data_IF_320899799405
#
_entry.id   IF_320899799405
#
_cell.length_a   1.000
_cell.length_b   1.000
_cell.length_c   1.000
_cell.angle_alpha   90.00
_cell.angle_beta   90.00
_cell.angle_gamma   90.00
#
_symmetry.space_group_name_H-M   'P 1'
#
loop_
_entity.id
_entity.type
_entity.pdbx_description
1 polymer ?
#
# COMPACT_ATOMS: atom_id res chain seq x y z
N UNK A 1 -0.86 -17.00 -20.50
CA UNK A 1 -1.48 -17.86 -20.54
C UNK A 1 -2.69 -18.66 -18.71
N UNK A 2 -3.61 -17.76 -19.10
CA UNK A 2 -4.33 -18.29 -17.94
C UNK A 2 -5.56 -19.10 -17.90
N UNK A 3 -5.07 -19.79 -19.12
CA UNK A 3 -6.31 -21.50 -19.14
C UNK A 3 -5.80 -22.85 -18.26
N UNK A 4 -6.55 -23.40 -17.39
CA UNK A 4 -5.71 -24.74 -17.33
C UNK A 4 -7.01 -25.53 -17.79
N UNK A 5 -6.56 -26.80 -17.54
CA UNK A 5 -7.12 -28.23 -17.51
C UNK A 5 -7.79 -28.68 -15.86
N UNK A 6 -8.72 -29.18 -15.98
CA UNK A 6 -9.84 -29.66 -15.04
C UNK A 6 -9.97 -31.24 -15.68
N UNK A 7 -10.11 -32.62 -15.14
CA UNK A 7 -11.05 -33.74 -15.31
C UNK A 7 -12.61 -33.46 -16.08
N UNK A 8 -13.10 -31.95 -15.80
CA UNK A 8 -14.36 -32.20 -16.46
C UNK A 8 -13.90 -30.62 -17.37
N UNK A 9 -12.89 -30.10 -17.96
CA UNK A 9 -12.61 -29.32 -19.12
C UNK A 9 -11.86 -28.56 -18.94
N UNK A 10 -11.63 -27.43 -20.15
CA UNK A 10 -11.21 -26.00 -19.75
C UNK A 10 -11.55 -24.81 -19.05
N UNK A 11 -10.56 -24.39 -18.50
CA UNK A 11 -11.23 -23.26 -17.10
C UNK A 11 -10.21 -21.96 -17.48
N UNK A 12 -10.94 -20.67 -17.41
CA UNK A 12 -9.85 -20.04 -17.83
C UNK A 12 -10.01 -18.92 -16.27
N UNK A 13 -9.07 -18.16 -15.61
CA UNK A 13 -8.95 -17.65 -14.71
C UNK A 13 -9.91 -16.14 -15.41
N UNK A 14 -10.82 -15.63 -14.35
CA UNK A 14 -11.41 -14.42 -14.54
C UNK A 14 -10.43 -13.20 -13.66
N UNK A 15 -9.54 -13.49 -13.07
CA UNK A 15 -9.02 -12.22 -11.96
C UNK A 15 -7.62 -12.85 -12.13
N UNK A 16 -6.89 -11.92 -11.86
CA UNK A 16 -5.39 -12.26 -12.21
C UNK A 16 -5.13 -13.55 -10.92
N UNK A 17 -4.43 -14.34 -11.37
CA UNK A 17 -4.19 -15.72 -10.76
C UNK A 17 -3.32 -15.81 -10.03
N UNK A 18 -2.74 -16.79 -8.90
CA UNK A 18 -1.80 -16.50 -8.09
C UNK A 18 -0.72 -17.63 -8.63
N UNK A 19 0.92 -17.33 -8.59
CA UNK A 19 1.64 -17.98 -8.78
C UNK A 19 1.99 -17.52 -10.36
N UNK A 20 1.64 -16.05 -10.97
CA UNK A 20 2.05 -15.63 -12.47
C UNK A 20 3.13 -15.07 -11.44
N UNK A 21 3.99 -14.83 -12.30
CA UNK A 21 5.61 -13.95 -12.07
C UNK A 21 5.59 -12.23 -12.50
N UNK A 22 4.44 -12.10 -13.36
CA UNK A 22 4.25 -10.57 -13.05
C UNK A 22 2.91 -10.16 -12.28
N UNK A 23 1.84 -10.60 -11.52
CA UNK A 23 1.38 -10.49 -10.73
C UNK A 23 1.37 -9.73 -9.91
N UNK A 24 2.63 -9.49 -8.85
CA UNK A 24 2.94 -8.45 -7.85
C UNK A 24 2.99 -6.59 -8.29
N UNK A 25 3.71 -7.06 -9.62
CA UNK A 25 4.11 -5.66 -10.46
C UNK A 25 2.95 -4.97 -11.26
N UNK A 26 1.96 -6.12 -11.52
CA UNK A 26 0.27 -5.58 -11.79
C UNK A 26 -0.35 -5.15 -11.18
N UNK A 27 -0.23 -5.31 -9.71
CA UNK A 27 -1.09 -5.18 -8.42
C UNK A 27 -0.35 -4.07 -8.02
N UNK A 28 0.95 -3.99 -7.74
CA UNK A 28 1.61 -2.69 -7.12
C UNK A 28 1.09 -1.66 -8.27
N UNK A 29 1.68 -1.52 -9.22
CA UNK A 29 0.99 -0.65 -10.26
C UNK A 29 -0.15 -0.06 -9.73
N UNK A 30 -1.27 -1.05 -10.18
CA UNK A 30 -2.61 -0.53 -9.56
C UNK A 30 -3.13 0.23 -8.23
N UNK A 31 -2.29 -0.40 -7.08
CA UNK A 31 -2.51 0.28 -5.49
C UNK A 31 -1.78 1.61 -5.64
N UNK A 32 -0.47 1.67 -6.73
CA UNK A 32 -0.03 2.86 -6.58
C UNK A 32 -0.45 4.29 -7.77
N UNK A 33 -1.23 3.71 -8.71
CA UNK A 33 -2.63 4.46 -9.24
C UNK A 33 -3.78 4.70 -8.55
N UNK A 34 -4.32 3.79 -7.85
CA UNK A 34 -5.17 4.17 -6.92
C UNK A 34 -5.00 5.18 -5.45
N UNK A 35 -3.64 5.19 -5.15
CA UNK A 35 -2.95 5.98 -3.83
C UNK A 35 -2.39 6.89 -4.75
N UNK A 36 -2.31 7.37 -5.50
CA UNK A 36 -1.61 8.41 -6.11
C UNK A 36 -2.44 9.62 -5.59
N UNK A 37 -2.02 10.66 -5.42
CA UNK A 37 -2.72 12.10 -4.80
C UNK A 37 -2.59 12.06 -3.20
N UNK A 38 -2.32 10.80 -2.55
CA UNK A 38 -1.99 10.81 -1.02
C UNK A 38 -0.40 11.13 -0.35
N UNK A 39 0.15 11.81 -0.43
CA UNK A 39 1.61 12.63 -0.01
C UNK A 39 1.64 11.79 1.40
N UNK A 40 2.88 10.94 1.27
CA UNK A 40 3.25 10.17 2.87
C UNK A 40 2.38 8.98 2.56
N UNK A 41 1.95 8.32 1.79
CA UNK A 41 1.53 6.88 1.45
C UNK A 41 2.04 6.02 0.38
N UNK A 42 2.64 4.92 1.06
CA UNK A 42 3.09 4.26 -0.42
C UNK A 42 3.14 3.03 -0.44
N UNK A 43 2.24 2.09 -1.03
CA UNK A 43 2.04 0.65 -0.96
C UNK A 43 3.53 0.13 -1.73
N UNK A 44 3.63 -0.89 -0.90
CA UNK A 44 5.03 -1.88 -0.94
C UNK A 44 4.53 -3.32 -1.12
N UNK A 45 4.59 -3.74 -2.17
CA UNK A 45 4.03 -5.20 -2.36
C UNK A 45 2.49 -5.01 -1.65
N UNK A 46 2.16 -5.95 -0.85
CA UNK A 46 1.16 -6.40 0.23
C UNK A 46 0.92 -5.31 1.20
N UNK A 47 1.71 -4.53 1.85
CA UNK A 47 1.88 -3.69 3.15
C UNK A 47 1.58 -2.40 2.62
N UNK A 48 1.27 -1.37 3.03
CA UNK A 48 1.25 0.44 2.93
C UNK A 48 1.50 0.98 3.94
N UNK A 49 3.04 1.94 3.89
CA UNK A 49 3.88 2.32 4.36
C UNK A 49 3.39 4.10 4.52
N UNK A 50 3.10 4.34 5.79
CA UNK A 50 2.62 5.64 6.20
C UNK A 50 4.07 6.29 6.69
N UNK A 51 3.98 7.66 6.00
CA UNK A 51 5.07 8.06 6.61
C UNK A 51 4.62 10.03 7.21
N UNK A 52 4.96 10.10 8.39
CA UNK A 52 4.91 11.30 8.84
C UNK A 52 5.74 12.03 8.54
N UNK A 53 5.54 13.33 8.92
CA UNK A 53 6.95 14.93 8.86
C UNK A 53 6.37 15.79 9.83
N UNK A 54 7.28 16.04 10.55
CA UNK A 54 7.28 17.52 11.00
C UNK A 54 8.71 17.52 12.06
N UNK A 55 8.83 18.86 12.63
CA UNK A 55 10.02 18.92 12.92
C UNK A 55 10.30 18.49 13.93
N UNK A 56 9.54 18.06 15.07
CA UNK A 56 9.70 17.87 16.29
C UNK A 56 8.93 16.16 16.39
N UNK A 57 8.68 15.05 16.89
CA UNK A 57 8.12 13.88 17.24
C UNK A 57 6.89 13.66 17.68
N UNK A 58 6.43 14.41 18.21
CA UNK A 58 4.71 14.75 18.18
C UNK A 58 3.99 15.46 16.87
N UNK A 59 4.77 16.43 16.38
CA UNK A 59 4.10 17.03 15.01
C UNK A 59 4.02 15.78 13.81
N UNK A 60 5.26 14.85 13.37
CA UNK A 60 5.33 13.80 12.89
C UNK A 60 4.19 12.67 12.99
N UNK A 61 3.67 12.38 14.71
CA UNK A 61 3.03 11.78 14.90
C UNK A 61 1.84 11.95 14.09
N UNK A 62 1.26 13.25 15.33
CA UNK A 62 0.07 13.78 14.49
C UNK A 62 0.02 13.78 12.92
N UNK A 63 0.88 14.13 12.05
CA UNK A 63 0.74 13.67 10.77
C UNK A 63 0.71 12.46 10.40
N UNK A 64 1.33 11.34 10.54
CA UNK A 64 1.12 10.01 10.74
C UNK A 64 -0.26 9.45 10.62
N UNK A 65 -1.01 9.74 11.90
CA UNK A 65 -2.20 9.38 12.24
C UNK A 65 -3.72 9.78 10.71
N UNK A 66 -3.16 11.62 11.00
CA UNK A 66 -4.15 11.86 9.78
C UNK A 66 -3.71 11.37 8.70
N UNK A 67 -2.53 11.01 7.67
CA UNK A 67 -2.17 10.22 6.79
C UNK A 67 -3.10 8.67 6.71
N UNK A 68 -2.76 8.18 8.20
CA UNK A 68 -3.15 6.82 8.36
C UNK A 68 -4.86 6.71 8.14
N UNK A 69 -6.11 7.62 8.42
CA UNK A 69 -6.72 8.15 8.80
C UNK A 69 -7.44 8.06 7.23
N UNK A 70 -6.55 8.84 6.58
CA UNK A 70 -7.27 9.28 5.09
C UNK A 70 -7.23 8.04 4.36
N UNK A 71 -6.00 7.31 4.25
CA UNK A 71 -5.70 5.96 3.59
C UNK A 71 -6.87 4.92 4.15
N UNK A 72 -7.09 4.75 5.77
CA UNK A 72 -8.27 3.75 6.01
C UNK A 72 -9.77 4.40 5.33
N UNK A 73 -9.67 5.57 5.24
CA UNK A 73 -11.29 5.94 4.44
C UNK A 73 -11.16 5.74 2.98
N UNK A 74 -10.26 6.08 2.28
CA UNK A 74 -10.05 5.81 0.82
C UNK A 74 -10.05 4.32 0.40
N UNK A 75 -9.68 3.37 0.97
CA UNK A 75 -9.36 2.03 1.24
C UNK A 75 -11.09 1.33 1.94
N UNK A 76 -11.71 2.08 2.52
CA UNK A 76 -12.93 1.23 2.81
C UNK A 76 -13.21 0.52 4.00
N UNK A 77 -11.48 0.70 4.63
CA UNK A 77 -11.14 -1.09 5.81
C UNK A 77 -11.70 -0.27 6.90
N UNK A 78 -12.02 -1.25 7.87
CA UNK A 78 -12.81 -1.52 9.22
C UNK A 78 -11.33 -1.91 9.76
N UNK A 79 -10.84 -0.78 11.27
CA UNK A 79 -9.83 -0.34 11.44
C UNK A 79 -9.84 -1.84 12.15
N UNK A 80 -10.36 -3.12 12.64
CA UNK A 80 -10.42 -4.02 13.27
C UNK A 80 -9.17 -4.63 12.75
N UNK A 81 -9.15 -4.63 11.62
CA UNK A 81 -7.96 -5.85 10.69
C UNK A 81 -6.54 -5.27 10.13
N UNK A 82 -6.12 -4.40 10.87
CA UNK A 82 -4.93 -3.50 10.21
C UNK A 82 -4.10 -3.96 11.33
N UNK A 83 -2.95 -4.89 10.99
CA UNK A 83 -1.60 -5.30 11.19
C UNK A 83 -0.89 -3.86 10.83
N UNK A 84 0.23 -3.24 12.35
CA UNK A 84 0.75 -1.96 11.52
C UNK A 84 2.46 -3.07 12.21
N UNK A 85 3.31 -2.98 10.99
CA UNK A 85 4.45 -3.33 11.14
C UNK A 85 5.21 -2.31 11.21
N UNK A 86 5.95 -1.76 12.37
CA UNK A 86 6.35 -0.21 12.50
C UNK A 86 8.06 -0.50 12.35
N UNK A 87 8.57 -0.21 10.95
CA UNK A 87 10.37 -0.08 10.87
C UNK A 87 10.39 1.42 11.26
N UNK A 88 11.58 0.80 12.16
CA UNK A 88 12.23 2.51 12.91
C UNK A 88 12.89 3.05 11.28
N UNK A 89 12.62 4.06 10.39
CA UNK A 89 13.53 5.21 9.66
C UNK A 89 13.91 5.96 10.58
N UNK A 90 15.22 5.53 10.47
CA UNK A 90 16.81 6.74 10.95
C UNK A 90 16.52 7.90 10.06
N UNK A 91 16.80 8.52 11.43
CA UNK A 91 16.39 10.60 11.30
C UNK A 91 16.59 11.32 10.04
N UNK A 92 17.72 10.91 9.20
CA UNK A 92 17.85 11.29 8.19
C UNK A 92 17.20 11.51 6.99
N UNK A 93 16.03 11.18 6.57
CA UNK A 93 15.07 11.63 5.80
C UNK A 93 14.21 12.49 6.23
N UNK A 94 14.41 13.91 6.46
CA UNK A 94 13.63 15.11 6.99
C UNK A 94 13.71 14.88 5.01
N UNK A 95 12.44 14.83 5.14
CA UNK A 95 11.56 15.45 3.69
C UNK A 95 11.71 17.28 3.97
N UNK A 96 12.83 17.58 3.91
CA UNK A 96 13.00 18.59 2.68
C UNK A 96 11.78 19.21 1.79
N UNK A 97 11.10 19.28 1.75
CA UNK A 97 10.40 19.81 1.01
C UNK A 97 10.87 21.51 0.67
N UNK A 98 11.48 21.36 -0.25
CA UNK A 98 12.21 22.73 -0.74
C UNK A 98 11.32 22.82 -2.40
N UNK A 99 10.69 24.12 -2.19
CA UNK A 99 10.35 24.76 -3.10
C UNK A 99 9.64 24.22 -4.50
#
# INVERSE_FOLDING_TARGET
MTMFWTPWGRKRWLKLPFGVSVAPEVYQRKQHEFLAGLKGIEPIADDLLVVGCGDTDKEAESDHDAKLWLGLKKLQFKVAEVQFQVAEVHPHIICRTEA
#
